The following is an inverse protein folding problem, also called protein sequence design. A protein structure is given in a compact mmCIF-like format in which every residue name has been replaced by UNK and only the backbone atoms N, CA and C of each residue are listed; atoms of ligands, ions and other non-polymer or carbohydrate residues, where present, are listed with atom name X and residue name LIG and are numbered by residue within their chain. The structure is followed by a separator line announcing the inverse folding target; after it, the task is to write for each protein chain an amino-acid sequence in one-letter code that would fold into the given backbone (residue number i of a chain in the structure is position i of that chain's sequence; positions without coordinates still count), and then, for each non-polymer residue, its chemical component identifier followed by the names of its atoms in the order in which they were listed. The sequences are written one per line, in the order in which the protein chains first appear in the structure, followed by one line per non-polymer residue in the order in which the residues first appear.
data_IF_138416866445
#
_entry.id   IF_138416866445
#
_cell.length_a   1.000
_cell.length_b   1.000
_cell.length_c   1.000
_cell.angle_alpha   90.00
_cell.angle_beta   90.00
_cell.angle_gamma   90.00
#
_symmetry.space_group_name_H-M   'P 1'
#
loop_
_entity.id
_entity.type
_entity.pdbx_description
1 polymer ?
#
# COMPACT_ATOMS: atom_id res chain seq x y z
N UNK A 1 6.23 14.32 4.64
CA UNK A 1 5.25 13.06 3.33
C UNK A 1 6.67 12.00 3.26
N UNK A 2 7.94 12.63 2.80
CA UNK A 2 9.04 11.82 2.16
C UNK A 2 9.04 10.89 3.11
N UNK A 3 9.74 11.00 4.21
CA UNK A 3 10.06 9.86 5.52
C UNK A 3 9.22 9.57 5.78
N UNK A 4 7.64 9.82 5.86
CA UNK A 4 6.38 8.24 6.16
C UNK A 4 6.66 7.49 4.56
N UNK A 5 6.59 7.99 4.07
CA UNK A 5 6.36 7.30 2.62
C UNK A 5 7.62 5.83 2.78
N UNK A 6 8.68 6.63 2.87
CA UNK A 6 10.35 5.65 3.21
C UNK A 6 9.89 4.19 3.91
N UNK A 7 9.38 5.11 5.62
CA UNK A 7 8.82 3.97 6.54
C UNK A 7 8.08 3.13 6.17
N UNK A 8 7.13 3.76 4.96
CA UNK A 8 5.74 2.75 5.18
C UNK A 8 5.68 1.64 4.11
N UNK A 9 6.79 1.84 3.44
CA UNK A 9 7.06 1.11 2.15
C UNK A 9 8.06 0.40 2.70
N UNK A 10 8.30 -0.26 3.42
CA UNK A 10 9.37 -1.46 4.10
C UNK A 10 8.71 -2.78 3.99
N UNK A 11 9.46 -3.67 3.46
CA UNK A 11 8.97 -4.92 3.66
C UNK A 11 8.55 -5.61 5.37
N UNK A 12 8.77 -4.73 6.09
CA UNK A 12 8.32 -5.44 7.48
C UNK A 12 7.03 -4.92 8.10
N UNK A 13 6.73 -3.50 7.24
CA UNK A 13 5.57 -2.74 7.75
C UNK A 13 4.31 -3.43 7.39
N UNK A 14 3.37 -3.84 7.89
CA UNK A 14 1.99 -4.57 7.47
C UNK A 14 0.59 -3.70 7.98
N UNK A 15 -0.25 -3.39 7.41
CA UNK A 15 -1.19 -2.80 7.86
C UNK A 15 -2.78 -3.38 8.07
N UNK A 16 -3.44 -3.41 8.82
CA UNK A 16 -4.43 -4.17 9.20
C UNK A 16 -5.77 -3.71 8.34
N UNK A 17 -6.79 -4.63 8.83
CA UNK A 17 -8.03 -3.76 7.33
C UNK A 17 -8.42 -2.40 7.78
N UNK A 18 -8.39 -2.28 9.37
CA UNK A 18 -9.59 -1.08 9.50
C UNK A 18 -8.40 0.29 9.32
N UNK A 19 -7.07 0.02 9.50
CA UNK A 19 -6.22 0.70 9.14
C UNK A 19 -5.78 0.82 7.50
N UNK A 20 -5.95 -0.08 6.44
CA UNK A 20 -6.29 0.03 5.37
C UNK A 20 -7.69 0.76 4.80
N UNK A 21 -9.11 0.21 5.45
CA UNK A 21 -9.95 1.07 5.31
C UNK A 21 -10.06 2.46 5.61
N UNK A 22 -9.30 2.64 6.85
CA UNK A 22 -9.75 4.19 6.95
C UNK A 22 -8.78 5.27 6.11
N UNK A 23 -7.12 4.76 5.93
CA UNK A 23 -6.46 5.29 4.28
C UNK A 23 -7.37 5.28 3.24
N UNK A 24 -8.10 4.31 2.58
CA UNK A 24 -9.03 4.23 1.28
C UNK A 24 -9.81 5.43 1.36
N UNK A 25 -10.48 5.73 2.27
CA UNK A 25 -11.00 6.91 2.63
C UNK A 25 -10.47 8.40 2.35
N UNK A 26 -9.31 8.36 2.73
CA UNK A 26 -8.55 9.44 1.88
C UNK A 26 -8.21 9.59 0.34
N UNK A 27 -8.25 8.36 -0.39
CA UNK A 27 -8.47 8.43 -1.73
C UNK A 27 -9.27 8.65 -2.79
N UNK A 28 -9.58 10.06 -2.94
CA UNK A 28 -10.80 10.69 -4.05
C UNK A 28 -10.75 9.58 -5.11
N UNK A 29 -9.79 8.67 -5.74
CA UNK A 29 -9.64 7.80 -7.23
C UNK A 29 -10.31 7.04 -6.67
N UNK A 30 -10.55 6.28 -5.25
CA UNK A 30 -11.17 4.52 -5.57
C UNK A 30 -12.23 4.34 -5.46
N UNK A 31 -12.32 3.09 -6.25
CA UNK A 31 -13.25 2.51 -6.86
C UNK A 31 -14.29 1.43 -5.83
N UNK A 32 -14.23 2.27 -4.83
CA UNK A 32 -15.06 1.49 -3.63
C UNK A 32 -14.27 -0.16 -3.91
N UNK A 33 -13.13 -0.61 -4.33
CA UNK A 33 -12.89 -2.16 -4.26
C UNK A 33 -11.51 -1.88 -3.26
N UNK A 34 -11.52 -3.00 -2.09
CA UNK A 34 -10.43 -3.18 -1.63
C UNK A 34 -9.63 -3.97 -2.48
N UNK A 35 -8.57 -3.86 -2.13
CA UNK A 35 -7.76 -4.78 -2.83
C UNK A 35 -7.23 -6.32 -2.01
N UNK A 36 -6.44 -7.60 -2.70
CA UNK A 36 -6.71 -8.56 -1.98
C UNK A 36 -5.26 -8.15 -0.65
N UNK A 37 -5.76 -8.58 0.23
CA UNK A 37 -4.46 -9.00 1.24
C UNK A 37 -3.11 -9.37 1.06
N UNK A 38 -2.08 -9.18 1.42
CA UNK A 38 -0.50 -9.60 0.73
C UNK A 38 -0.50 -11.13 1.37
N UNK A 39 -0.99 -10.90 2.65
CA UNK A 39 -0.78 -12.41 3.46
C UNK A 39 -2.46 -12.33 3.95
N UNK A 40 -3.13 -13.78 3.61
CA UNK A 40 -4.48 -14.08 4.00
C UNK A 40 -4.39 -14.87 5.38
N UNK A 41 -3.74 -15.72 5.73
CA UNK A 41 -3.57 -16.34 6.88
C UNK A 41 -2.38 -16.11 8.13
N UNK A 42 -2.39 -16.25 9.18
CA UNK A 42 -3.50 -16.57 9.61
C UNK A 42 -4.43 -15.18 10.30
N UNK A 43 -3.96 -13.96 9.50
CA UNK A 43 -4.86 -12.64 9.98
C UNK A 43 -4.58 -11.87 7.93
N UNK A 44 -5.41 -11.29 7.68
CA UNK A 44 -5.46 -10.77 6.52
C UNK A 44 -5.07 -9.96 6.88
N UNK A 45 -3.36 -9.14 6.12
CA UNK A 45 -2.50 -8.18 6.02
C UNK A 45 -1.95 -7.62 4.93
N UNK A 46 -2.03 -6.14 4.49
CA UNK A 46 -1.81 -5.39 3.72
C UNK A 46 -0.38 -4.75 3.87
N UNK A 47 0.13 -4.30 2.56
CA UNK A 47 1.80 -3.73 2.90
C UNK A 47 1.18 -2.31 2.79
N UNK A 48 2.43 -1.68 3.12
CA UNK A 48 2.01 -0.01 2.62
C UNK A 48 2.01 0.07 1.22
N UNK A 49 3.12 -1.05 0.29
CA UNK A 49 3.47 -0.74 -0.98
C UNK A 49 1.98 -1.09 -1.60
N UNK A 50 1.28 -2.28 -2.01
CA UNK A 50 -0.10 -2.03 -2.37
C UNK A 50 -0.89 -0.55 -1.76
N UNK A 51 -0.79 -0.14 -0.87
CA UNK A 51 -1.78 1.53 -0.81
C UNK A 51 -1.37 1.86 -1.52
N UNK A 52 -0.09 2.11 -1.93
CA UNK A 52 1.16 2.97 -2.66
C UNK A 52 0.86 2.66 -4.43
N UNK A 53 0.59 1.54 -4.85
CA UNK A 53 0.20 1.03 -6.06
C UNK A 53 -1.24 1.74 -6.22
N UNK A 54 -2.17 1.69 -4.87
CA UNK A 54 -3.24 2.56 -5.62
C UNK A 54 -3.34 3.87 -5.91
N UNK A 55 -2.42 4.68 -5.61
CA UNK A 55 -1.95 5.89 -5.55
C UNK A 55 -1.12 6.40 -6.72
N UNK A 56 -0.57 5.62 -7.55
CA UNK A 56 0.02 5.62 -8.87
C UNK A 56 -1.20 5.83 -10.25
N UNK A 57 -1.12 6.50 -10.93
CA UNK A 57 -2.26 6.51 -12.14
C UNK A 57 -1.82 5.39 -12.55
N UNK A 58 -2.43 5.14 -13.80
CA UNK A 58 -2.37 4.12 -15.01
C UNK A 58 -1.28 3.37 -14.88
N UNK A 59 -0.69 2.98 -16.18
CA UNK A 59 0.26 1.69 -16.44
C UNK A 59 1.68 2.03 -16.77
N UNK A 60 2.53 2.24 -15.34
CA UNK A 60 3.86 2.85 -14.89
C UNK A 60 4.18 1.83 -14.62
N UNK A 61 5.17 2.00 -15.75
CA UNK A 61 6.98 0.81 -15.63
C UNK A 61 8.25 1.23 -15.02
N UNK A 62 8.57 1.46 -14.11
CA UNK A 62 10.07 2.01 -13.47
C UNK A 62 10.68 1.04 -12.68
N UNK A 63 12.13 0.91 -12.84
CA UNK A 63 13.02 0.00 -12.82
C UNK A 63 14.19 1.20 -11.81
N UNK A 64 14.40 0.90 -10.37
CA UNK A 64 15.14 1.48 -10.00
C UNK A 64 16.22 1.04 -8.90
N UNK A 65 17.53 0.81 -8.73
CA UNK A 65 18.28 0.78 -7.96
C UNK A 65 18.10 1.60 -6.60
N UNK A 66 17.95 0.52 -5.47
CA UNK A 66 18.57 1.20 -4.26
C UNK A 66 19.17 0.27 -3.96
N UNK A 67 20.13 1.61 -3.00
CA UNK A 67 21.48 1.10 -2.18
C UNK A 67 20.76 0.13 -1.01
N UNK A 68 20.53 -0.55 -0.69
CA UNK A 68 20.24 -1.07 0.76
C UNK A 68 20.84 -0.15 2.14
#
# INVERSE_FOLDING_TARGET
TLCAVRKMTKRDVFLEKEQMMNLLMFLPTWDGKMPQPAILKPKPLWTGKQLFTLIIPGKVNMMKTHST
#
